data_IF_571383936285
#
_entry.id   IF_571383936285
#
_cell.length_a   1.000
_cell.length_b   1.000
_cell.length_c   1.000
_cell.angle_alpha   90.00
_cell.angle_beta   90.00
_cell.angle_gamma   90.00
#
_symmetry.space_group_name_H-M   'P 1'
#
loop_
_entity.id
_entity.type
_entity.pdbx_description
1 polymer ?
#
# COMPACT_ATOMS: atom_id res chain seq x y z
N UNK A 1 28.40 1.94 -15.59
CA UNK A 1 27.38 1.65 -14.92
C UNK A 1 27.18 1.28 -13.53
N UNK A 2 26.91 1.77 -12.55
CA UNK A 2 27.08 0.57 -11.21
C UNK A 2 25.21 0.23 -11.31
N UNK A 3 25.68 -1.49 -10.96
CA UNK A 3 23.87 -1.61 -11.29
C UNK A 3 23.05 -1.08 -10.04
N UNK A 4 22.01 -1.51 -10.25
CA UNK A 4 20.67 -1.21 -9.30
C UNK A 4 20.96 -2.29 -8.32
N UNK A 5 21.32 -2.25 -7.18
CA UNK A 5 21.22 -2.77 -5.95
C UNK A 5 20.03 -3.30 -5.73
N UNK A 6 18.95 -4.58 -6.02
CA UNK A 6 17.72 -5.54 -5.51
C UNK A 6 17.75 -5.92 -4.74
N UNK A 7 17.28 -5.68 -3.49
CA UNK A 7 16.26 -6.91 -2.62
C UNK A 7 15.33 -7.52 -2.81
N UNK A 8 15.04 -8.82 -2.58
CA UNK A 8 13.79 -9.46 -2.86
C UNK A 8 13.45 -10.36 -2.07
N UNK A 9 12.08 -9.73 -0.82
CA UNK A 9 12.00 -10.79 -0.04
C UNK A 9 10.69 -11.13 -0.14
N UNK A 10 10.68 -12.65 -0.43
CA UNK A 10 9.50 -13.95 -1.05
C UNK A 10 9.75 -15.02 -0.35
N UNK A 11 8.77 -15.82 0.33
CA UNK A 11 8.85 -16.88 0.80
C UNK A 11 9.47 -18.22 -0.12
N UNK A 12 8.23 -18.41 -1.24
CA UNK A 12 8.08 -18.92 -2.23
C UNK A 12 9.29 -18.78 -2.88
N UNK A 13 10.09 -20.23 -3.19
CA UNK A 13 11.92 -20.29 -3.35
C UNK A 13 11.40 -20.75 -5.10
N UNK A 14 10.45 -20.99 -5.65
CA UNK A 14 10.42 -20.82 -7.07
C UNK A 14 9.88 -20.06 -7.76
N UNK A 15 9.18 -19.06 -6.75
CA UNK A 15 9.19 -17.44 -7.48
C UNK A 15 10.42 -16.76 -7.23
N UNK A 16 10.98 -16.86 -6.30
CA UNK A 16 12.09 -16.20 -5.60
C UNK A 16 13.49 -16.51 -6.98
N UNK A 17 13.39 -17.65 -6.94
CA UNK A 17 14.15 -18.28 -8.43
C UNK A 17 14.26 -17.76 -9.66
N UNK A 18 12.55 -17.73 -10.03
CA UNK A 18 11.81 -17.32 -11.38
C UNK A 18 12.04 -15.92 -11.60
N UNK A 19 11.89 -14.97 -10.00
CA UNK A 19 12.13 -14.04 -10.29
C UNK A 19 13.38 -13.29 -10.45
N UNK A 20 14.00 -13.42 -9.41
CA UNK A 20 15.81 -13.75 -9.73
C UNK A 20 16.37 -13.39 -11.04
N UNK A 21 16.06 -14.88 -11.60
CA UNK A 21 16.62 -14.89 -13.22
C UNK A 21 15.87 -14.12 -13.93
N UNK A 22 14.79 -13.60 -14.10
CA UNK A 22 14.48 -13.03 -14.94
C UNK A 22 14.51 -11.41 -15.33
N UNK A 23 14.76 -10.85 -13.53
CA UNK A 23 15.48 -9.68 -13.68
C UNK A 23 16.97 -9.27 -13.83
N UNK A 24 17.68 -10.29 -13.50
CA UNK A 24 19.25 -10.13 -13.91
C UNK A 24 19.53 -10.04 -15.50
N UNK A 25 18.40 -10.50 -16.02
CA UNK A 25 18.54 -10.68 -17.78
C UNK A 25 18.35 -9.19 -18.44
N UNK A 26 18.12 -8.39 -17.45
CA UNK A 26 18.07 -6.98 -17.71
C UNK A 26 19.73 -6.21 -17.72
N UNK A 27 20.46 -7.03 -17.08
CA UNK A 27 21.99 -6.67 -17.15
C UNK A 27 22.36 -5.58 -16.13
N UNK A 28 21.57 -4.53 -16.11
CA UNK A 28 21.21 -3.35 -14.99
C UNK A 28 20.93 -2.91 -13.60
N UNK A 29 20.28 -4.18 -13.46
CA UNK A 29 20.24 -4.50 -12.09
C UNK A 29 20.55 -5.83 -11.48
N UNK A 30 20.90 -6.00 -10.66
CA UNK A 30 21.74 -7.35 -9.29
C UNK A 30 20.74 -7.61 -8.78
N UNK A 31 20.65 -8.53 -8.08
CA UNK A 31 20.06 -9.37 -6.99
C UNK A 31 21.05 -9.33 -5.53
N UNK A 32 21.18 -8.61 -5.24
CA UNK A 32 22.55 -8.60 -3.89
C UNK A 32 21.84 -9.31 -2.36
N UNK A 33 20.15 -9.48 -2.47
CA UNK A 33 20.09 -10.32 -1.22
C UNK A 33 18.73 -11.06 -1.28
N UNK A 34 18.46 -11.98 -0.82
CA UNK A 34 17.11 -12.94 -1.47
C UNK A 34 17.11 -12.84 0.38
N UNK A 35 15.73 -12.80 0.67
CA UNK A 35 15.45 -13.18 2.13
C UNK A 35 13.56 -13.73 1.95
N UNK A 36 13.97 -15.08 2.80
CA UNK A 36 12.15 -16.16 2.45
C UNK A 36 11.64 -16.05 3.56
N UNK A 37 12.31 -14.78 4.69
CA UNK A 37 11.50 -14.56 5.95
C UNK A 37 11.59 -13.37 6.24
N UNK A 38 10.74 -12.88 6.84
CA UNK A 38 10.30 -11.65 7.91
C UNK A 38 11.90 -11.45 8.39
N UNK A 39 12.48 -12.20 9.05
CA UNK A 39 13.41 -12.14 10.39
C UNK A 39 14.82 -11.70 8.80
N UNK A 40 14.94 -12.65 8.09
CA UNK A 40 16.00 -12.32 7.10
C UNK A 40 15.71 -11.29 5.96
N UNK A 41 14.67 -9.94 6.43
CA UNK A 41 15.15 -9.36 5.93
C UNK A 41 15.71 -7.85 6.93
N UNK A 42 15.99 -8.43 8.01
CA UNK A 42 16.79 -7.76 8.76
C UNK A 42 18.39 -7.33 8.72
N UNK A 43 18.83 -6.75 9.40
CA UNK A 43 20.31 -6.52 9.27
C UNK A 43 20.78 -5.64 7.96
N UNK A 44 20.30 -5.28 7.27
CA UNK A 44 20.50 -4.70 6.25
C UNK A 44 20.56 -2.91 6.49
N UNK A 45 21.37 -2.05 5.82
CA UNK A 45 21.29 -0.68 6.04
C UNK A 45 20.50 -0.37 4.56
N UNK A 46 20.30 0.85 4.91
CA UNK A 46 19.87 1.90 3.57
C UNK A 46 20.79 2.06 2.39
N UNK A 47 22.13 1.76 2.76
CA UNK A 47 23.54 2.19 1.55
C UNK A 47 23.73 0.53 1.27
N UNK A 48 23.45 -0.92 1.44
CA UNK A 48 23.22 -2.00 1.14
C UNK A 48 22.53 -2.39 -0.13
N UNK A 49 21.40 -1.61 -0.23
CA UNK A 49 20.42 -1.91 -1.05
C UNK A 49 19.96 -0.59 -2.11
N UNK A 50 19.51 -0.29 -3.39
CA UNK A 50 18.72 0.68 -3.66
C UNK A 50 17.67 0.12 -3.79
N UNK A 51 16.96 -0.40 -4.44
CA UNK A 51 15.43 -0.75 -3.87
C UNK A 51 15.32 -1.95 -3.46
N UNK A 52 13.76 -2.21 -2.59
CA UNK A 52 13.43 -3.80 -2.34
C UNK A 52 12.29 -4.41 -2.95
N UNK A 53 12.04 -5.27 -3.20
CA UNK A 53 10.85 -5.62 -3.85
C UNK A 53 10.48 -6.68 -2.70
N UNK A 54 8.92 -6.52 -2.25
CA UNK A 54 8.10 -7.18 -0.94
C UNK A 54 7.04 -7.72 -1.15
N UNK A 55 7.28 -9.40 -1.04
CA UNK A 55 5.74 -10.16 -1.06
C UNK A 55 5.10 -9.42 0.34
N UNK A 56 3.44 -9.37 0.20
CA UNK A 56 3.45 -8.85 1.52
C UNK A 56 2.39 -10.44 1.92
N UNK A 57 2.67 -11.67 1.30
CA UNK A 57 1.97 -13.00 1.80
C UNK A 57 3.91 -13.49 2.29
N UNK A 58 3.88 -13.90 3.75
CA UNK A 58 5.75 -14.01 3.76
C UNK A 58 5.52 -15.10 5.13
N UNK A 59 4.44 -16.32 4.90
CA UNK A 59 4.33 -16.95 5.69
C UNK A 59 3.48 -18.00 5.54
N UNK A 60 3.83 -19.20 5.56
CA UNK A 60 2.89 -20.66 5.47
C UNK A 60 1.72 -20.45 6.39
N UNK A 61 1.78 -19.75 7.67
CA UNK A 61 0.52 -19.02 8.49
C UNK A 61 -0.72 -18.77 8.10
N UNK A 62 -0.64 -17.98 6.45
CA UNK A 62 -1.99 -17.34 5.63
C UNK A 62 -2.81 -16.53 6.33
N UNK A 63 -2.39 -15.80 7.34
CA UNK A 63 -2.80 -14.87 8.13
C UNK A 63 -2.81 -13.64 8.16
N UNK A 64 -1.24 -13.46 8.16
CA UNK A 64 -0.63 -12.22 8.20
C UNK A 64 -0.28 -11.44 7.11
N UNK A 65 -0.46 -10.30 6.80
CA UNK A 65 0.28 -9.50 5.95
C UNK A 65 1.40 -9.24 6.05
N UNK A 66 2.56 -10.17 6.34
CA UNK A 66 4.06 -9.96 7.07
C UNK A 66 4.97 -9.06 6.29
N UNK A 67 4.31 -8.99 5.48
CA UNK A 67 5.26 -8.06 4.11
C UNK A 67 5.02 -6.49 4.73
N UNK A 68 4.00 -6.30 5.19
CA UNK A 68 3.77 -5.02 5.48
C UNK A 68 4.43 -4.30 6.54
N UNK A 69 4.57 -5.12 7.77
CA UNK A 69 5.97 -5.50 9.03
C UNK A 69 7.23 -5.18 8.37
N UNK A 70 7.77 -5.94 7.56
CA UNK A 70 8.74 -5.83 6.98
C UNK A 70 8.80 -4.66 6.37
N UNK A 71 8.21 -4.14 5.14
CA UNK A 71 8.03 -2.52 4.93
C UNK A 71 8.01 -1.29 5.83
N UNK A 72 7.48 -1.23 7.08
CA UNK A 72 7.46 -0.71 8.03
C UNK A 72 8.91 -1.30 8.94
N UNK A 73 9.31 -1.61 9.23
CA UNK A 73 10.50 -2.08 9.25
C UNK A 73 11.75 -1.29 8.79
N UNK A 74 11.63 -1.48 7.68
CA UNK A 74 12.80 -0.75 6.29
C UNK A 74 12.85 0.65 6.76
N UNK A 75 11.18 1.01 6.21
CA UNK A 75 11.07 2.41 6.39
C UNK A 75 11.71 3.17 7.80
N UNK A 76 12.07 2.16 8.93
CA UNK A 76 12.14 2.91 10.17
C UNK A 76 14.14 3.23 10.20
N UNK A 77 14.63 2.42 9.25
CA UNK A 77 16.02 2.59 9.03
C UNK A 77 16.31 3.59 7.45
N UNK A 78 15.66 3.60 6.79
CA UNK A 78 15.76 4.75 5.67
C UNK A 78 15.70 4.10 4.80
N UNK A 79 15.26 3.34 4.41
CA UNK A 79 14.70 2.68 3.10
C UNK A 79 13.35 3.03 2.10
N UNK A 80 13.40 4.12 1.38
CA UNK A 80 12.85 4.56 1.01
C UNK A 80 12.01 4.62 -0.62
N UNK A 81 12.97 3.32 -0.57
CA UNK A 81 12.56 2.55 -2.48
C UNK A 81 12.19 1.50 -2.45
N UNK A 82 10.72 1.20 -1.77
CA UNK A 82 10.02 -0.32 -1.51
C UNK A 82 8.94 -0.47 -2.29
N UNK A 83 8.63 -1.45 -3.62
CA UNK A 83 7.67 -1.91 -4.12
C UNK A 83 6.98 -3.14 -3.37
N UNK A 84 6.10 -3.22 -3.70
CA UNK A 84 5.53 -4.53 -3.00
C UNK A 84 4.70 -5.55 -4.44
N UNK A 85 4.93 -6.51 -3.83
CA UNK A 85 4.81 -7.83 -5.09
C UNK A 85 4.11 -8.51 -4.56
N UNK A 86 2.58 -8.94 -4.92
CA UNK A 86 1.76 -9.72 -4.62
C UNK A 86 0.51 -10.22 -5.28
N UNK A 87 0.18 -11.15 -4.64
CA UNK A 87 -1.09 -11.63 -5.78
C UNK A 87 -2.53 -10.48 -5.29
N UNK A 88 -2.65 -9.89 -4.55
CA UNK A 88 -3.71 -9.32 -3.62
C UNK A 88 -3.74 -7.90 -4.40
N UNK A 89 -5.18 -7.47 -4.73
CA UNK A 89 -5.48 -6.69 -5.26
C UNK A 89 -6.55 -5.81 -4.50
N UNK A 90 -7.23 -6.16 -3.42
CA UNK A 90 -8.04 -5.32 -2.05
C UNK A 90 -7.56 -4.17 -1.74
N UNK A 91 -8.35 -2.89 -2.08
CA UNK A 91 -7.95 -1.43 -1.96
C UNK A 91 -7.86 -1.12 -0.76
N UNK A 92 -7.96 -2.02 0.19
CA UNK A 92 -7.42 -1.53 1.73
C UNK A 92 -5.93 -1.76 2.06
N UNK A 93 -5.83 -3.02 1.85
CA UNK A 93 -4.14 -3.63 1.20
C UNK A 93 -3.39 -2.84 0.73
N UNK A 94 -3.70 -2.49 -0.94
CA UNK A 94 -2.94 -1.59 -1.48
C UNK A 94 -3.06 -0.12 -0.65
N UNK A 95 -3.16 0.46 -0.40
CA UNK A 95 -3.75 1.85 0.30
C UNK A 95 -2.73 1.87 1.71
N UNK A 96 -2.72 0.67 2.57
CA UNK A 96 -2.06 0.37 3.80
C UNK A 96 -0.37 -0.11 3.56
N UNK A 97 0.04 -0.61 2.13
CA UNK A 97 0.66 -0.76 1.86
C UNK A 97 1.45 0.53 1.47
N UNK A 98 1.38 1.91 0.85
CA UNK A 98 1.83 3.35 0.62
C UNK A 98 1.76 3.97 2.22
N UNK A 99 0.72 3.81 3.12
CA UNK A 99 0.84 4.11 4.34
C UNK A 99 2.26 3.64 5.63
N UNK A 100 2.95 2.48 4.95
CA UNK A 100 3.99 1.59 5.42
C UNK A 100 5.16 2.19 4.38
N UNK A 101 5.13 2.86 3.81
CA UNK A 101 6.08 3.34 3.13
C UNK A 101 6.67 3.02 1.04
N UNK A 102 5.99 1.73 1.15
CA UNK A 102 5.82 1.60 -0.17
C UNK A 102 5.41 2.67 -1.61
N UNK A 103 6.58 2.52 -2.11
CA UNK A 103 6.47 3.66 -3.11
C UNK A 103 5.84 3.28 -4.79
N UNK A 104 5.65 1.78 -4.65
CA UNK A 104 4.87 1.22 -5.68
C UNK A 104 4.22 0.08 -5.30
N UNK A 105 3.07 -0.81 -5.96
CA UNK A 105 2.93 -1.74 -5.79
C UNK A 105 2.51 -2.72 -7.37
N UNK A 106 3.08 -3.78 -7.14
CA UNK A 106 2.74 -4.70 -8.92
C UNK A 106 1.84 -5.89 -8.58
N UNK A 107 1.01 -6.23 -9.26
CA UNK A 107 0.39 -7.22 -9.00
C UNK A 107 1.32 -8.54 -9.93
N UNK A 108 1.46 -9.99 -8.86
CA UNK A 108 2.42 -11.04 -9.35
C UNK A 108 2.46 -11.28 -10.55
N UNK A 109 0.62 -11.11 -11.30
CA UNK A 109 0.37 -10.88 -12.77
C UNK A 109 1.01 -10.34 -13.81
N UNK A 110 1.61 -9.10 -13.30
CA UNK A 110 2.41 -7.86 -13.90
C UNK A 110 3.45 -8.19 -13.70
N UNK A 111 4.30 -9.40 -13.54
CA UNK A 111 5.88 -9.43 -13.24
C UNK A 111 6.80 -8.44 -13.89
N UNK A 112 6.16 -8.57 -15.31
CA UNK A 112 6.97 -8.30 -16.36
C UNK A 112 7.85 -6.74 -16.33
N UNK A 113 6.60 -5.90 -15.94
CA UNK A 113 6.68 -4.42 -15.75
C UNK A 113 7.85 -4.10 -14.19
N UNK A 114 7.94 -4.87 -13.86
CA UNK A 114 9.24 -4.97 -12.70
C UNK A 114 10.45 -4.16 -12.67
N UNK A 115 11.05 -4.93 -13.97
CA UNK A 115 12.69 -4.15 -14.07
C UNK A 115 12.40 -2.86 -14.35
N UNK A 116 11.37 -2.35 -14.52
CA UNK A 116 11.29 -0.66 -15.57
C UNK A 116 10.79 0.10 -13.71
N UNK A 117 9.79 -0.63 -13.33
CA UNK A 117 9.40 0.23 -11.31
C UNK A 117 10.10 0.25 -10.90
N UNK A 118 11.65 -0.97 -10.46
CA UNK A 118 12.66 -0.44 -10.19
C UNK A 118 13.73 0.17 -10.32
N UNK A 119 13.75 0.61 -12.12
CA UNK A 119 14.33 1.86 -12.42
C UNK A 119 14.05 3.38 -12.15
N UNK A 120 12.63 3.09 -12.31
CA UNK A 120 11.68 4.60 -11.90
C UNK A 120 12.53 4.40 -10.25
N UNK A 121 12.10 3.52 -9.37
CA UNK A 121 12.06 3.52 -8.15
C UNK A 121 13.36 3.70 -7.91
N UNK A 122 14.65 3.27 -8.38
CA UNK A 122 15.71 4.04 -8.01
C UNK A 122 16.27 5.57 -8.09
N UNK A 123 15.95 5.72 -9.88
CA UNK A 123 15.34 7.13 -10.01
C UNK A 123 15.04 8.18 -9.04
N UNK A 124 14.18 8.01 -8.13
CA UNK A 124 13.97 8.76 -7.46
C UNK A 124 12.22 9.01 -8.09
N UNK A 125 11.84 8.47 -8.71
CA UNK A 125 10.43 8.44 -9.76
C UNK A 125 8.85 7.84 -8.92
N UNK A 126 8.76 8.43 -7.88
CA UNK A 126 7.10 8.07 -7.65
C UNK A 126 6.60 8.10 -8.95
N UNK A 127 6.10 5.95 -9.96
CA UNK A 127 4.93 6.12 -10.75
C UNK A 127 4.50 4.98 -10.25
N UNK A 128 2.74 5.08 -10.05
CA UNK A 128 1.68 4.34 -9.48
C UNK A 128 1.81 3.49 -10.56
N UNK A 129 1.91 2.08 -10.41
CA UNK A 129 1.44 0.89 -11.48
C UNK A 129 0.10 0.51 -11.99
N UNK A 130 -0.18 1.45 -13.09
CA UNK A 130 -1.54 0.47 -13.70
C UNK A 130 -2.40 -0.12 -12.65
N UNK A 131 -2.20 -1.32 -12.31
CA UNK A 131 -2.84 -2.06 -11.22
C UNK A 131 -3.34 -1.34 -9.47
N UNK A 132 -2.83 -0.31 -9.23
CA UNK A 132 -3.24 0.32 -8.06
C UNK A 132 -3.72 2.32 -8.44
N UNK A 133 -3.57 2.69 -9.87
CA UNK A 133 -3.70 4.18 -9.97
C UNK A 133 -5.16 4.19 -9.84
N UNK A 134 -5.84 3.33 -10.22
CA UNK A 134 -7.19 3.52 -10.01
C UNK A 134 -7.88 3.77 -8.28
N UNK A 135 -7.21 2.35 -7.67
CA UNK A 135 -6.99 2.48 -5.90
C UNK A 135 -6.93 3.81 -5.57
N UNK A 136 -5.78 4.53 -5.50
CA UNK A 136 -4.95 5.66 -5.03
C UNK A 136 -5.87 6.80 -5.77
N UNK A 137 -6.16 6.61 -6.64
CA UNK A 137 -6.78 8.32 -6.95
C UNK A 137 -8.18 8.21 -6.54
N UNK A 138 -8.93 7.13 -6.15
CA UNK A 138 -10.51 7.02 -5.89
C UNK A 138 -10.30 7.81 -4.50
N UNK A 139 -9.35 6.60 -3.42
CA UNK A 139 -8.97 7.49 -2.55
C UNK A 139 -8.48 8.90 -2.35
N UNK A 140 -8.03 9.63 -3.14
CA UNK A 140 -7.50 10.65 -2.98
C UNK A 140 -8.41 11.28 -3.21
N UNK A 141 -9.62 11.20 -4.36
CA UNK A 141 -10.60 11.97 -4.14
C UNK A 141 -11.96 12.15 -3.11
N UNK A 142 -11.75 11.01 -2.35
CA UNK A 142 -13.02 10.42 -1.38
C UNK A 142 -12.37 11.32 -0.22
N UNK A 143 -10.78 11.45 -0.24
CA UNK A 143 -9.80 12.30 1.25
C UNK A 143 -10.07 13.73 0.85
N UNK A 144 -10.19 14.49 -0.35
CA UNK A 144 -10.41 15.60 -1.05
C UNK A 144 -12.15 16.01 -0.75
N UNK A 145 -12.86 15.54 -0.72
CA UNK A 145 -14.81 15.46 -0.82
C UNK A 145 -14.75 15.82 1.05
N UNK A 146 -14.13 14.66 1.82
CA UNK A 146 -14.34 14.52 3.56
C UNK A 146 -13.84 15.87 3.66
N UNK A 147 -12.67 16.78 3.09
CA UNK A 147 -12.07 17.68 3.80
C UNK A 147 -12.75 19.00 4.42
N UNK A 148 -14.11 19.16 3.68
CA UNK A 148 -15.26 19.81 3.53
C UNK A 148 -16.21 19.15 4.93
N UNK A 149 -15.72 18.46 5.58
CA UNK A 149 -16.44 17.58 6.71
C UNK A 149 -15.87 18.14 8.46
N UNK A 150 -16.64 18.55 9.06
CA UNK A 150 -15.54 18.88 10.50
C UNK A 150 -15.30 16.93 11.30
N UNK A 151 -14.56 17.03 11.99
CA UNK A 151 -14.05 15.50 12.86
C UNK A 151 -15.21 15.13 13.03
N UNK A 152 -16.14 15.43 13.44
CA UNK A 152 -17.62 15.13 14.27
C UNK A 152 -18.29 14.09 12.98
N UNK A 153 -18.44 15.32 11.87
CA UNK A 153 -19.00 14.87 10.98
C UNK A 153 -18.28 13.34 10.17
N UNK A 154 -16.80 13.66 10.23
CA UNK A 154 -16.52 12.91 9.46
C UNK A 154 -16.49 11.09 9.75
N UNK A 155 -16.62 11.53 11.34
CA UNK A 155 -16.62 9.59 12.53
C UNK A 155 -17.33 9.42 11.98
N UNK A 156 -18.73 10.17 12.06
CA UNK A 156 -20.41 9.43 11.50
C UNK A 156 -20.62 9.03 10.45
N UNK A 157 -19.60 9.76 9.12
CA UNK A 157 -19.75 9.50 7.26
C UNK A 157 -18.81 8.15 7.70
N UNK A 158 -17.71 7.99 7.96
CA UNK A 158 -16.61 6.98 7.78
C UNK A 158 -17.48 5.45 8.39
N UNK A 159 -17.95 5.88 9.93
CA UNK A 159 -19.23 4.54 10.14
C UNK A 159 -20.07 4.19 9.43
N UNK A 160 -20.84 5.02 8.73
CA UNK A 160 -21.95 4.99 7.68
C UNK A 160 -20.87 4.08 6.10
N UNK A 161 -20.57 4.77 5.80
CA UNK A 161 -19.30 4.21 5.10
C UNK A 161 -19.05 2.66 5.19
N UNK A 162 -18.43 2.34 6.65
CA UNK A 162 -18.57 1.09 6.91
C UNK A 162 -19.46 -0.23 7.07
N UNK A 163 -20.86 0.56 6.43
CA UNK A 163 -22.27 0.05 6.78
C UNK A 163 -23.15 -0.21 8.10
N UNK A 164 -22.54 0.59 9.30
CA UNK A 164 -22.96 0.44 10.33
C UNK A 164 -24.51 0.73 10.16
N UNK A 165 -25.95 0.52 10.74
CA UNK A 165 -26.62 1.44 11.25
C UNK A 165 -26.96 2.40 11.60
N UNK A 166 -27.54 3.27 11.55
CA UNK A 166 -27.60 4.47 12.50
C UNK A 166 -27.60 4.46 14.25
N UNK A 167 -28.32 3.05 13.98
CA UNK A 167 -29.04 2.83 15.74
C UNK A 167 -27.16 2.56 16.25
N UNK A 168 -26.36 1.39 15.38
CA UNK A 168 -24.93 1.49 16.03
C UNK A 168 -23.81 2.44 16.20
N UNK A 169 -24.28 3.37 15.35
CA UNK A 169 -23.40 4.66 14.87
C UNK A 169 -23.96 5.86 16.38
N UNK A 170 -25.06 5.20 16.61
CA UNK A 170 -25.27 6.08 18.10
C UNK A 170 -24.80 5.66 19.06
N UNK A 171 -24.81 4.20 19.43
CA UNK A 171 -24.16 3.73 20.41
C UNK A 171 -23.08 3.89 20.20
N UNK A 172 -22.20 3.47 19.08
CA UNK A 172 -20.59 3.65 19.16
C UNK A 172 -19.81 5.03 19.50
N UNK A 173 -21.10 6.55 18.65
CA UNK A 173 -20.39 7.94 19.32
C UNK A 173 -21.06 8.49 20.49
N UNK A 174 -21.73 7.23 21.43
CA UNK A 174 -22.60 7.79 22.38
C UNK A 174 -23.55 9.20 22.46
N UNK A 175 -24.01 8.79 21.05
CA UNK A 175 -25.19 10.25 20.46
C UNK A 175 -26.26 9.49 20.45
N UNK A 176 -27.71 10.45 20.35
CA UNK A 176 -28.94 10.02 20.27
C UNK A 176 -29.09 9.68 18.67
N UNK A 177 -29.99 8.52 18.12
CA UNK A 177 -29.81 7.84 16.60
C UNK A 177 -30.73 9.43 16.00
N UNK A 178 -31.70 10.60 16.42
CA UNK A 178 -31.94 11.59 16.08
C UNK A 178 -30.89 12.62 15.58
N UNK A 179 -29.64 12.81 16.45
CA UNK A 179 -28.36 13.40 16.18
C UNK A 179 -27.85 12.61 15.50
N UNK A 180 -27.69 12.03 14.95
CA UNK A 180 -26.81 10.83 14.08
C UNK A 180 -27.98 11.18 12.60
N UNK A 181 -29.30 11.24 12.67
CA UNK A 181 -29.34 11.48 11.01
C UNK A 181 -29.78 12.73 10.78
N UNK A 182 -29.39 13.41 11.66
CA UNK A 182 -29.39 14.86 11.83
C UNK A 182 -27.84 15.42 10.94
N UNK A 183 -26.93 14.87 11.43
CA UNK A 183 -25.68 15.03 10.92
C UNK A 183 -25.71 14.20 9.61
N UNK A 184 -26.06 12.88 9.01
CA UNK A 184 -25.86 12.60 8.27
C UNK A 184 -26.86 13.01 7.16
N UNK A 185 -28.11 14.06 7.46
CA UNK A 185 -28.73 15.17 6.38
C UNK A 185 -27.63 15.74 6.03
N UNK A 186 -26.73 16.90 6.72
CA UNK A 186 -26.51 17.90 6.50
C UNK A 186 -24.87 17.34 6.18
N UNK A 187 -24.06 15.72 6.53
CA UNK A 187 -23.38 15.54 5.75
C UNK A 187 -23.63 15.55 4.47
N UNK A 188 -24.51 15.07 4.28
CA UNK A 188 -24.90 14.59 2.39
C UNK A 188 -25.18 16.18 1.83
N UNK A 189 -25.88 17.45 2.33
CA UNK A 189 -25.71 18.43 1.90
C UNK A 189 -24.46 19.25 1.28
N UNK A 190 -23.72 18.49 2.15
CA UNK A 190 -22.24 19.32 2.12
C UNK A 190 -21.62 18.90 1.09
N UNK A 191 -21.98 17.55 0.90
CA UNK A 191 -20.97 16.96 -0.11
C UNK A 191 -21.26 17.24 -1.81
N UNK A 192 -22.93 16.92 -1.93
CA UNK A 192 -23.57 17.81 -3.10
C UNK A 192 -23.82 18.83 -3.37
N UNK A 193 -23.24 19.82 -2.29
CA UNK A 193 -22.83 21.19 -2.56
C UNK A 193 -21.83 21.46 -3.61
N UNK A 194 -20.48 20.64 -3.00
CA UNK A 194 -19.49 20.65 -3.98
C UNK A 194 -18.72 19.69 -5.31
N UNK A 195 -19.89 19.02 -5.48
CA UNK A 195 -20.50 18.48 -7.09
C UNK A 195 -20.83 19.44 -7.62
N UNK A 196 -21.21 20.40 -7.66
CA UNK A 196 -21.55 21.58 -8.89
C UNK A 196 -21.02 22.76 -8.72
N UNK A 197 -19.81 22.76 -8.39
CA UNK A 197 -18.69 23.60 -8.66
C UNK A 197 -17.64 22.88 -9.11
#
# INVERSE_FOLDING_TARGET
MDKIKLMIVEDDPVWMKGLTEYIEQEGDIVVVRQAFAKEEASGITSSDVDVVLIDLQLSEDGGELCGLQVASRLAEIGVDKMIMLTSRDEPDVILESFDRGAINYITKSSYKDIPQAVREANAGKVRLHSDVSGVVTAELRKERKLKILTQAEREVYELKDRGFSKAQIAQKLYKSVETVKKQLKLIHSKLNSDERR
#
